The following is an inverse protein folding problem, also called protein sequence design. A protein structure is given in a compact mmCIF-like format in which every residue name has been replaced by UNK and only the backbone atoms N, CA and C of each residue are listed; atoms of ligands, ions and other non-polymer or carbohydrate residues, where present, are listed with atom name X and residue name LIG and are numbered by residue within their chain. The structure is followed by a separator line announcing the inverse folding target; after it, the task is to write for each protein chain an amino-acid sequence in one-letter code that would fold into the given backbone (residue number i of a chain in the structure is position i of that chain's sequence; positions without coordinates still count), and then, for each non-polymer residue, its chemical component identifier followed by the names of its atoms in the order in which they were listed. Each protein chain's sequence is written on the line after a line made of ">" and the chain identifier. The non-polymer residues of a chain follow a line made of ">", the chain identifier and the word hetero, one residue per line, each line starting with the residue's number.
data_IF_277977121183
#
_entry.id   IF_277977121183
#
_cell.length_a   1.000
_cell.length_b   1.000
_cell.length_c   1.000
_cell.angle_alpha   90.00
_cell.angle_beta   90.00
_cell.angle_gamma   90.00
#
_symmetry.space_group_name_H-M   'P 1'
#
loop_
_entity.id
_entity.type
_entity.pdbx_description
1 polymer ?
#
# COMPACT_ATOMS: atom_id res chain seq x y z
N UNK A 1 -6.66 2.66 -0.86
CA UNK A 1 -6.43 3.85 -1.68
C UNK A 1 -7.15 4.00 -3.05
N UNK A 2 -7.25 5.64 -3.30
CA UNK A 2 -7.36 6.17 -4.36
C UNK A 2 -6.45 6.30 -5.42
N UNK A 3 -6.76 5.71 -6.56
CA UNK A 3 -5.46 5.81 -7.80
C UNK A 3 -5.83 5.44 -9.24
N UNK A 4 -5.34 6.13 -10.05
CA UNK A 4 -5.46 6.00 -11.18
C UNK A 4 -4.46 5.45 -11.82
N UNK A 5 -4.52 4.32 -12.79
CA UNK A 5 -3.09 3.41 -12.59
C UNK A 5 -3.49 3.48 -14.38
N UNK A 6 -2.39 4.08 -15.55
CA UNK A 6 -2.94 3.71 -16.61
C UNK A 6 -2.67 2.57 -17.23
N UNK A 7 -3.16 2.13 -18.63
CA UNK A 7 -2.77 0.85 -19.24
C UNK A 7 -1.40 0.30 -19.18
N UNK A 8 -0.62 0.84 -19.48
CA UNK A 8 0.90 0.64 -19.54
C UNK A 8 2.00 0.69 -18.14
N UNK A 9 0.59 1.99 -17.05
CA UNK A 9 1.55 2.03 -16.04
C UNK A 9 1.37 0.95 -14.72
N UNK A 10 1.88 1.14 -13.42
CA UNK A 10 1.93 0.42 -11.93
C UNK A 10 2.36 1.52 -11.07
N UNK A 11 1.68 0.54 -9.72
CA UNK A 11 1.88 1.61 -8.63
C UNK A 11 2.15 0.17 -7.43
N UNK A 12 2.87 0.31 -6.52
CA UNK A 12 3.30 -0.44 -5.66
C UNK A 12 3.49 0.14 -4.46
N UNK A 13 3.73 -0.18 -3.09
CA UNK A 13 3.63 0.19 -1.86
C UNK A 13 4.63 -0.25 -1.03
N UNK A 14 5.38 -0.02 -0.02
CA UNK A 14 6.29 -0.62 0.65
C UNK A 14 6.44 0.71 1.93
N UNK A 15 6.35 -0.16 3.02
CA UNK A 15 6.36 -0.12 4.43
C UNK A 15 7.77 -0.08 5.09
N UNK A 16 8.47 1.09 5.02
CA UNK A 16 9.37 1.20 5.97
C UNK A 16 9.19 1.44 8.03
N UNK A 17 10.59 1.29 8.21
CA UNK A 17 10.47 1.65 9.65
C UNK A 17 10.83 2.94 9.58
N UNK A 18 11.14 3.94 10.93
CA UNK A 18 11.57 5.13 11.33
C UNK A 18 13.07 5.58 10.89
N UNK A 19 13.86 4.71 10.74
CA UNK A 19 15.14 4.59 9.71
C UNK A 19 15.07 4.37 8.42
N UNK A 20 14.05 4.36 8.39
CA UNK A 20 13.80 4.20 6.46
C UNK A 20 14.45 2.56 6.12
N UNK A 21 14.29 1.78 6.49
CA UNK A 21 14.35 0.62 6.10
C UNK A 21 12.81 -0.58 5.65
N UNK A 22 13.28 -0.84 4.83
CA UNK A 22 12.05 -1.96 4.37
C UNK A 22 11.66 -2.70 5.77
N UNK A 23 10.58 -2.99 5.61
CA UNK A 23 9.96 -4.09 6.95
C UNK A 23 9.81 -5.53 6.07
N UNK A 24 10.20 -6.72 6.59
CA UNK A 24 9.77 -8.27 5.84
C UNK A 24 8.33 -8.08 5.59
N UNK A 25 8.41 -8.26 5.02
CA UNK A 25 7.21 -9.11 4.36
C UNK A 25 6.24 -7.54 3.66
N UNK A 26 6.59 -6.42 3.77
CA UNK A 26 5.90 -5.11 3.43
C UNK A 26 6.86 -4.37 2.38
N UNK A 27 7.99 -4.96 1.82
CA UNK A 27 8.41 -4.32 0.43
C UNK A 27 7.72 -4.26 -0.73
N UNK A 28 8.62 -3.59 -1.16
CA UNK A 28 8.34 -3.27 -2.53
C UNK A 28 7.99 -4.56 -3.79
N UNK A 29 9.38 -5.39 -3.39
CA UNK A 29 8.96 -6.82 -4.35
C UNK A 29 7.92 -7.73 -3.56
N UNK A 30 7.36 -7.45 -2.42
CA UNK A 30 6.78 -8.31 -1.92
C UNK A 30 4.84 -7.58 -2.31
N UNK A 31 5.01 -6.39 -2.50
CA UNK A 31 3.47 -5.86 -2.97
C UNK A 31 3.22 -6.68 -4.06
N UNK A 32 2.12 -6.73 -4.29
CA UNK A 32 0.89 -7.08 -5.41
C UNK A 32 0.89 -5.16 -6.29
N UNK A 33 1.45 -5.95 -7.68
CA UNK A 33 1.57 -4.82 -8.43
C UNK A 33 -0.70 -4.21 -8.72
N UNK A 34 -0.15 -2.96 -8.83
CA UNK A 34 -1.54 -2.36 -8.58
C UNK A 34 -1.15 -1.82 -10.02
N UNK A 35 -2.64 -2.20 -10.57
CA UNK A 35 -2.58 -2.04 -12.37
C UNK A 35 -3.84 -1.55 -12.73
N UNK A 36 -4.71 -0.39 -11.82
CA UNK A 36 -5.87 -0.68 -11.95
C UNK A 36 -6.44 1.24 -11.96
N UNK A 37 -7.64 1.71 -11.79
CA UNK A 37 -8.01 2.98 -11.67
C UNK A 37 -9.51 2.38 -10.95
N UNK A 38 -9.24 2.76 -9.18
CA UNK A 38 -9.99 2.37 -8.58
C UNK A 38 -9.97 3.75 -7.14
N UNK A 39 -11.43 3.90 -6.64
CA UNK A 39 -11.08 4.80 -5.80
C UNK A 39 -10.89 4.21 -4.22
N UNK A 40 -11.01 2.44 -4.00
CA UNK A 40 -10.59 2.40 -2.54
C UNK A 40 -10.03 0.86 -3.06
N UNK A 41 -8.64 0.60 -3.36
CA UNK A 41 -8.07 -0.33 -3.86
C UNK A 41 -7.22 -0.71 -2.58
N UNK A 42 -7.55 -1.75 -1.98
CA UNK A 42 -6.65 -2.03 -0.98
C UNK A 42 -5.24 -2.58 -1.19
N UNK A 43 -4.23 -2.26 -0.98
CA UNK A 43 -3.03 -2.77 -1.07
C UNK A 43 -3.00 -3.90 0.09
N UNK A 44 -2.28 -4.98 -1.38
CA UNK A 44 -1.71 -6.26 -0.59
C UNK A 44 -0.58 -6.46 -0.76
N UNK A 45 0.31 -7.67 0.29
CA UNK A 45 1.44 -8.18 -0.30
C UNK A 45 1.82 -9.37 -0.18
N UNK A 46 2.11 -10.03 -0.86
CA UNK A 46 1.59 -11.43 -1.69
C UNK A 46 0.30 -12.25 -1.12
N UNK A 47 -1.04 -10.81 -1.50
CA UNK A 47 -2.16 -11.32 -0.70
C UNK A 47 -2.82 -10.90 0.21
N UNK A 48 -1.60 -10.22 1.22
CA UNK A 48 -1.62 -10.09 3.00
C UNK A 48 -2.11 -8.66 2.49
N UNK A 49 -3.60 -8.59 2.82
CA UNK A 49 -3.41 -6.86 3.43
C UNK A 49 -3.15 -6.26 4.79
N UNK A 50 -2.57 -7.14 6.05
CA UNK A 50 -2.75 -6.89 7.23
C UNK A 50 -1.37 -5.89 7.74
N UNK A 51 -1.84 -5.27 8.07
CA UNK A 51 -0.58 -4.19 8.62
C UNK A 51 -1.02 -3.73 10.77
N UNK A 52 -2.17 -4.63 11.16
CA UNK A 52 -2.32 -4.17 12.14
C UNK A 52 -1.24 -4.42 13.35
N UNK A 53 -0.26 -5.34 13.06
CA UNK A 53 0.38 -5.19 13.60
C UNK A 53 1.91 -4.19 13.82
N UNK A 54 1.33 -3.21 13.25
CA UNK A 54 2.49 -1.95 13.12
C UNK A 54 1.60 -0.98 13.74
N UNK A 55 0.61 -1.51 14.27
CA UNK A 55 -0.75 -0.36 14.79
C UNK A 55 0.40 0.33 15.99
N UNK A 56 0.33 1.69 16.35
CA UNK A 56 0.69 2.63 17.42
C UNK A 56 2.56 2.76 16.56
N UNK A 57 2.85 2.42 15.79
CA UNK A 57 4.34 2.15 15.55
C UNK A 57 4.65 3.85 14.29
N UNK A 58 5.60 4.62 15.16
CA UNK A 58 5.78 5.15 13.27
C UNK A 58 6.25 4.41 12.61
N UNK A 59 6.17 4.89 11.02
CA UNK A 59 6.50 4.10 9.83
C UNK A 59 6.31 5.31 8.59
N UNK A 60 6.72 4.68 7.93
CA UNK A 60 6.90 5.53 6.45
C UNK A 60 6.36 5.03 5.53
N UNK A 61 5.08 5.10 4.71
CA UNK A 61 4.92 4.32 3.13
C UNK A 61 5.71 5.44 1.94
N UNK A 62 6.62 4.42 1.45
CA UNK A 62 7.04 4.54 0.54
C UNK A 62 6.00 3.95 -0.85
N UNK A 63 6.08 4.87 -1.72
CA UNK A 63 5.21 4.82 -2.93
C UNK A 63 6.10 5.16 -4.03
N UNK A 64 6.06 3.15 -4.67
CA UNK A 64 7.03 3.48 -5.84
C UNK A 64 5.05 3.64 -7.22
N UNK A 65 5.52 4.46 -7.96
CA UNK A 65 4.50 4.76 -9.11
C UNK A 65 5.26 5.16 -10.67
N UNK A 66 4.50 4.08 -11.57
CA UNK A 66 4.90 4.85 -12.82
C UNK A 66 3.53 4.94 -13.65
N UNK A 67 3.36 6.04 -14.69
CA UNK A 67 2.30 6.20 -15.12
C UNK A 67 0.69 6.29 -14.43
N UNK A 68 0.92 6.73 -13.30
CA UNK A 68 -0.04 6.13 -12.16
C UNK A 68 -0.39 7.73 -11.26
N UNK A 69 -1.27 8.24 -11.10
CA UNK A 69 -1.91 9.29 -9.95
C UNK A 69 -2.89 9.04 -8.59
N UNK A 70 -1.61 9.23 -7.44
CA UNK A 70 -2.60 8.75 -6.31
C UNK A 70 -3.47 9.65 -5.91
N UNK A 71 -4.61 9.84 -5.89
CA UNK A 71 -5.07 11.16 -5.40
C UNK A 71 -5.09 10.93 -3.37
N UNK A 72 -5.51 9.82 -2.75
CA UNK A 72 -5.36 9.36 -1.55
C UNK A 72 -4.72 8.24 -0.74
N UNK A 73 -4.79 8.22 0.47
CA UNK A 73 -4.65 6.74 0.80
C UNK A 73 -5.33 6.58 2.96
N UNK A 74 -5.19 5.66 2.89
CA UNK A 74 -6.25 5.81 4.47
C UNK A 74 -5.15 4.35 5.01
N UNK A 75 -4.88 3.98 6.11
CA UNK A 75 -5.38 3.23 7.23
C UNK A 75 -7.01 2.81 7.44
N UNK A 76 -7.48 1.63 7.32
CA UNK A 76 -8.49 1.12 8.29
C UNK A 76 -8.61 0.16 9.27
N UNK A 77 -8.87 0.38 10.35
CA UNK A 77 -9.28 -0.58 11.22
C UNK A 77 -10.26 -1.44 10.83
N UNK A 78 -10.00 -2.46 12.13
CA UNK A 78 -11.26 -3.92 11.46
C UNK A 78 -12.41 -3.09 11.48
N UNK A 79 -13.24 -3.83 10.28
CA UNK A 79 -14.53 -3.56 10.01
C UNK A 79 -14.94 -3.41 11.63
N UNK A 80 -16.02 -3.01 12.19
CA UNK A 80 -16.75 -3.28 13.11
C UNK A 80 -18.19 -4.43 12.66
N UNK A 81 -18.12 -5.80 13.15
CA UNK A 81 -19.21 -6.54 12.42
C UNK A 81 -20.53 -5.76 12.78
N UNK A 82 -21.24 -5.92 11.75
CA UNK A 82 -22.31 -5.36 11.56
C UNK A 82 -23.73 -6.43 12.45
#
# INVERSE_FOLDING_TARGET
>A
MNVNVSAAGSARAEIRDVTNRPISGRRLQDCDPIMANNVRHTVTWQGDPDVSNLGGQPVRLHLWMRSAKLYSFQFVGAKAGK
#
